data_IF_262265654647
#
_entry.id   IF_262265654647
#
_cell.length_a   1.000
_cell.length_b   1.000
_cell.length_c   1.000
_cell.angle_alpha   90.00
_cell.angle_beta   90.00
_cell.angle_gamma   90.00
#
_symmetry.space_group_name_H-M   'P 1'
#
loop_
_entity.id
_entity.type
_entity.pdbx_description
1 polymer ?
#
# COMPACT_ATOMS: atom_id res chain seq x y z
N UNK A 1 -15.37 21.54 5.40
CA UNK A 1 -15.63 20.59 3.96
C UNK A 1 -15.89 19.67 4.53
N UNK A 2 -16.74 18.59 4.02
CA UNK A 2 -16.66 17.29 4.39
C UNK A 2 -15.86 16.60 3.29
N UNK A 3 -15.17 15.65 3.53
CA UNK A 3 -14.36 15.33 3.15
C UNK A 3 -15.10 14.10 1.98
N UNK A 4 -15.18 13.81 0.56
CA UNK A 4 -15.71 13.02 -0.33
C UNK A 4 -15.59 11.34 -0.63
N UNK A 5 -14.32 11.55 0.00
CA UNK A 5 -13.72 10.33 0.06
C UNK A 5 -12.82 9.79 1.57
N UNK A 6 -13.08 8.82 1.89
CA UNK A 6 -12.15 8.40 2.93
C UNK A 6 -10.75 7.87 2.50
N UNK A 7 -9.87 8.71 3.35
CA UNK A 7 -8.55 7.94 3.11
C UNK A 7 -7.83 6.57 3.43
N UNK A 8 -7.75 5.66 2.21
CA UNK A 8 -7.73 4.11 2.43
C UNK A 8 -6.66 3.56 2.32
N UNK A 9 -5.22 2.93 2.89
CA UNK A 9 -4.70 2.69 2.74
C UNK A 9 -4.37 1.19 2.39
N UNK A 10 -4.08 0.46 1.54
CA UNK A 10 -4.14 -0.75 1.13
C UNK A 10 -2.83 -1.28 1.68
N UNK A 11 -2.65 -1.96 2.51
CA UNK A 11 -1.85 -2.61 2.91
C UNK A 11 -1.14 -4.08 2.56
N UNK A 12 0.02 -4.57 1.44
CA UNK A 12 0.01 -5.37 0.80
C UNK A 12 1.47 -6.25 1.28
N UNK A 13 1.23 -7.07 2.07
CA UNK A 13 2.15 -7.46 3.12
C UNK A 13 2.49 -9.12 2.46
N UNK A 14 3.81 -9.25 2.26
CA UNK A 14 4.45 -10.57 1.44
C UNK A 14 4.49 -11.56 2.78
N UNK A 15 4.57 -11.04 4.14
CA UNK A 15 4.04 -11.94 5.40
C UNK A 15 2.73 -12.53 5.47
N UNK A 16 2.72 -13.65 6.16
CA UNK A 16 0.96 -14.13 6.26
C UNK A 16 0.46 -13.43 6.85
N UNK A 17 1.17 -12.64 8.08
CA UNK A 17 0.48 -11.80 8.99
C UNK A 17 1.05 -10.28 8.66
N UNK A 18 0.02 -9.51 8.04
CA UNK A 18 0.91 -7.90 8.11
C UNK A 18 0.92 -7.41 9.38
N UNK A 19 2.14 -6.86 9.42
CA UNK A 19 2.75 -6.31 10.88
C UNK A 19 1.67 -5.28 11.21
N UNK A 20 1.40 -5.62 12.74
CA UNK A 20 0.79 -4.61 13.25
C UNK A 20 1.37 -3.31 13.83
N UNK A 21 2.27 -3.28 13.63
CA UNK A 21 3.58 -1.86 13.63
C UNK A 21 2.83 -0.96 12.45
N UNK A 22 3.00 -1.79 11.13
CA UNK A 22 2.94 -0.54 10.16
C UNK A 22 1.22 -0.43 9.86
N UNK A 23 0.64 -1.24 10.32
CA UNK A 23 -1.35 -0.98 10.41
C UNK A 23 -1.29 0.12 11.28
N UNK A 24 -0.88 0.36 12.73
CA UNK A 24 -0.50 1.24 13.57
C UNK A 24 -0.11 2.50 13.05
N UNK A 25 1.29 2.42 12.44
CA UNK A 25 1.94 3.60 11.79
C UNK A 25 0.88 4.35 10.54
N UNK A 26 0.11 3.58 9.78
CA UNK A 26 -0.73 4.21 8.75
C UNK A 26 -1.76 4.84 9.96
N UNK A 27 -2.47 4.16 10.60
CA UNK A 27 -3.69 5.46 11.68
C UNK A 27 -2.68 6.25 11.95
N UNK A 28 -1.57 6.28 12.55
CA UNK A 28 -1.22 7.72 13.12
C UNK A 28 -0.76 8.89 12.01
N UNK A 29 -0.83 8.18 10.78
CA UNK A 29 -0.45 9.56 9.46
C UNK A 29 -1.78 9.98 9.47
N UNK A 30 -3.03 9.84 9.91
CA UNK A 30 -4.48 10.04 9.59
C UNK A 30 -5.24 9.26 8.28
N UNK A 31 -4.99 8.09 8.20
CA UNK A 31 -5.30 7.16 7.15
C UNK A 31 -6.77 6.88 7.92
N UNK A 32 -7.72 6.96 7.24
CA UNK A 32 -9.24 6.63 8.09
C UNK A 32 -9.47 5.22 8.12
N UNK A 33 -8.73 4.29 7.05
CA UNK A 33 -9.00 2.77 7.08
C UNK A 33 -8.12 2.29 6.53
N UNK A 34 -8.07 1.38 7.34
CA UNK A 34 -6.45 0.23 6.60
C UNK A 34 -6.73 -0.93 6.36
N UNK A 35 -6.76 -1.68 5.10
CA UNK A 35 -7.12 -2.93 4.58
C UNK A 35 -5.81 -3.49 4.07
N UNK A 36 -5.52 -4.95 4.70
CA UNK A 36 -4.60 -5.24 4.23
C UNK A 36 -4.61 -6.74 4.07
N UNK A 37 -3.55 -7.36 3.44
CA UNK A 37 -3.71 -8.58 2.50
C UNK A 37 -2.20 -9.07 2.90
N UNK A 38 -2.51 -10.30 3.37
CA UNK A 38 -1.00 -11.11 3.94
C UNK A 38 -0.99 -11.95 2.93
N UNK A 39 0.31 -12.96 2.96
CA UNK A 39 0.83 -13.88 1.51
C UNK A 39 0.76 -13.34 0.51
N UNK A 40 0.82 -11.86 -0.07
CA UNK A 40 0.49 -11.30 -1.52
C UNK A 40 2.09 -11.57 -2.26
N UNK A 41 2.54 -12.01 -3.33
CA UNK A 41 3.22 -12.53 -3.97
C UNK A 41 3.08 -11.79 -5.48
N UNK A 42 4.21 -12.50 -6.40
CA UNK A 42 3.98 -11.50 -7.40
C UNK A 42 2.95 -11.93 -8.82
N UNK A 43 2.18 -12.74 -8.59
CA UNK A 43 1.16 -13.90 -8.80
C UNK A 43 0.14 -12.98 -8.54
N UNK A 44 -0.19 -12.93 -7.18
CA UNK A 44 -1.43 -12.69 -7.15
C UNK A 44 -1.75 -10.93 -6.85
N UNK A 45 -0.71 -10.18 -6.73
CA UNK A 45 -0.71 -8.89 -6.52
C UNK A 45 -1.32 -7.81 -7.45
N UNK A 46 -0.96 -8.34 -8.56
CA UNK A 46 -1.30 -7.70 -10.04
C UNK A 46 -2.83 -7.76 -9.75
N UNK A 47 -3.41 -8.80 -9.73
CA UNK A 47 -5.15 -8.39 -9.38
C UNK A 47 -5.05 -7.79 -8.48
N UNK A 48 -5.43 -7.73 -6.75
CA UNK A 48 -5.51 -6.57 -6.12
C UNK A 48 -5.08 -5.44 -6.43
N UNK A 49 -4.52 -5.23 -7.35
CA UNK A 49 -3.46 -3.68 -7.98
C UNK A 49 -5.13 -2.90 -8.29
N UNK A 50 -5.33 -3.66 -9.78
CA UNK A 50 -6.74 -3.99 -10.67
C UNK A 50 -7.39 -3.21 -9.86
N UNK A 51 -8.10 -4.28 -9.22
CA UNK A 51 -9.59 -4.47 -8.06
C UNK A 51 -9.42 -2.96 -6.95
N UNK A 52 -8.38 -2.40 -7.33
CA UNK A 52 -8.22 -1.10 -5.98
C UNK A 52 -7.88 0.16 -6.78
N UNK A 53 -7.86 -0.26 -8.20
CA UNK A 53 -7.51 1.23 -9.10
C UNK A 53 -9.32 1.60 -9.95
N UNK A 54 -9.92 0.47 -9.89
CA UNK A 54 -11.05 0.82 -10.61
C UNK A 54 -12.82 1.38 -9.75
N UNK A 55 -12.91 1.06 -8.67
CA UNK A 55 -14.08 1.06 -8.42
C UNK A 55 -13.89 2.77 -7.71
N UNK A 56 -13.10 3.43 -8.02
CA UNK A 56 -13.21 5.37 -7.55
C UNK A 56 -12.56 5.78 -8.90
N UNK A 57 -13.36 6.91 -8.78
CA UNK A 57 -13.67 8.03 -9.86
C UNK A 57 -11.52 8.80 -10.01
N UNK A 58 -11.24 9.27 -10.90
CA UNK A 58 -9.37 9.54 -11.19
C UNK A 58 -9.66 10.65 -9.59
N UNK A 59 -10.62 11.35 -8.84
CA UNK A 59 -10.71 11.85 -7.86
C UNK A 59 -10.24 11.25 -6.00
N UNK A 60 -11.14 10.61 -6.08
CA UNK A 60 -10.93 8.92 -5.42
C UNK A 60 -10.28 8.45 -5.08
N UNK A 61 -9.19 8.40 -5.75
CA UNK A 61 -7.84 7.36 -6.44
C UNK A 61 -6.54 7.86 -5.12
N UNK A 62 -6.79 9.88 -5.55
CA UNK A 62 -5.91 10.59 -4.21
C UNK A 62 -6.21 10.27 -3.21
N UNK A 63 -7.32 9.85 -3.13
CA UNK A 63 -7.30 9.42 -1.55
C UNK A 63 -6.93 7.52 -1.19
N UNK A 64 -6.72 7.19 -1.74
CA UNK A 64 -6.30 6.10 -1.25
C UNK A 64 -4.48 5.63 -1.63
N UNK A 65 -4.09 4.97 -0.71
CA UNK A 65 -2.44 4.83 -0.57
C UNK A 65 -2.36 3.41 -0.94
N UNK A 66 -1.31 2.60 -1.47
CA UNK A 66 -0.87 1.49 -1.77
C UNK A 66 0.55 1.82 -0.31
N UNK A 67 1.05 0.50 0.73
CA UNK A 67 2.06 0.25 1.60
C UNK A 67 2.16 -1.09 1.11
N UNK A 68 3.89 -1.41 0.78
CA UNK A 68 4.12 -2.44 0.22
C UNK A 68 4.99 -2.79 1.14
N UNK A 69 5.14 -4.18 1.94
CA UNK A 69 5.75 -4.62 3.41
C UNK A 69 5.79 -5.60 3.47
N UNK A 70 6.36 -5.82 4.02
CA UNK A 70 6.88 -7.38 4.50
C UNK A 70 8.57 -7.69 5.11
N UNK A 71 8.64 -9.12 5.27
CA UNK A 71 10.53 -9.60 5.82
C UNK A 71 11.49 -9.68 4.48
N UNK A 72 10.39 -10.52 3.71
CA UNK A 72 11.20 -10.46 2.34
C UNK A 72 11.69 -8.90 1.64
N UNK A 73 12.69 -8.23 1.18
CA UNK A 73 12.59 -7.19 1.03
C UNK A 73 12.80 -7.66 -0.67
N UNK A 74 13.40 -8.41 -1.16
CA UNK A 74 13.32 -8.91 -2.62
C UNK A 74 11.92 -8.97 -3.47
N UNK A 75 11.01 -9.84 -2.67
CA UNK A 75 9.46 -10.00 -3.16
C UNK A 75 8.90 -8.53 -2.81
N UNK A 76 8.99 -7.52 -1.73
CA UNK A 76 8.41 -5.87 -1.36
C UNK A 76 8.81 -5.10 -2.99
N UNK A 77 10.03 -5.54 -3.16
CA UNK A 77 10.78 -4.68 -4.52
C UNK A 77 9.83 -5.30 -5.71
N UNK A 78 9.54 -6.41 -5.95
CA UNK A 78 9.64 -7.06 -7.24
C UNK A 78 7.86 -6.91 -7.10
N UNK A 79 6.53 -6.83 -6.05
CA UNK A 79 5.45 -5.97 -5.80
C UNK A 79 5.50 -4.83 -6.49
N UNK A 80 6.12 -4.12 -5.58
CA UNK A 80 6.51 -2.44 -6.09
C UNK A 80 7.16 -2.67 -7.57
N UNK A 81 7.20 -3.21 -8.27
CA UNK A 81 7.44 -3.09 -9.50
C UNK A 81 6.67 -3.55 -10.20
N UNK A 82 5.80 -4.40 -9.88
CA UNK A 82 4.81 -5.02 -11.17
C UNK A 82 3.05 -3.98 -10.62
N UNK A 83 2.93 -3.62 -9.20
CA UNK A 83 2.31 -2.05 -8.96
C UNK A 83 2.83 -0.83 -9.97
N UNK A 84 3.82 -0.70 -9.90
CA UNK A 84 4.20 0.47 -10.96
C UNK A 84 4.13 0.11 -12.47
N UNK A 85 4.20 -1.04 -12.84
CA UNK A 85 3.58 -1.39 -14.24
C UNK A 85 1.91 -1.69 -14.75
N UNK A 86 1.63 -1.84 -13.23
CA UNK A 86 0.60 -2.20 -13.89
C UNK A 86 -0.75 -0.87 -13.82
N UNK A 87 -0.50 0.36 -13.35
CA UNK A 87 -0.62 1.28 -12.33
C UNK A 87 -0.53 2.50 -14.11
N UNK A 88 -1.81 2.95 -14.75
CA UNK A 88 -1.48 3.82 -15.72
C UNK A 88 -2.35 5.20 -15.53
N UNK A 89 -2.41 6.13 -16.02
CA UNK A 89 -3.25 7.04 -15.86
C UNK A 89 -4.35 7.22 -16.95
N UNK A 90 -5.30 7.71 -16.29
CA UNK A 90 -5.47 8.48 -14.90
C UNK A 90 -5.24 7.95 -13.71
N UNK A 91 -5.52 6.62 -13.48
CA UNK A 91 -5.51 5.90 -12.65
C UNK A 91 -4.42 5.12 -12.15
N UNK A 92 -3.59 6.36 -10.63
CA UNK A 92 -2.14 6.12 -10.32
C UNK A 92 -2.70 5.94 -8.87
N UNK A 93 -2.41 5.29 -8.33
CA UNK A 93 -2.25 5.49 -7.25
C UNK A 93 -0.96 5.38 -5.90
N UNK A 94 -1.14 6.58 -5.04
CA UNK A 94 0.44 7.02 -4.49
C UNK A 94 0.67 5.63 -3.26
N UNK A 95 2.52 5.19 -3.83
CA UNK A 95 2.89 4.12 -3.29
C UNK A 95 3.60 4.09 -2.62
N UNK A 96 3.54 3.42 -0.89
CA UNK A 96 4.95 3.53 0.30
C UNK A 96 5.18 1.94 0.01
N UNK A 97 6.81 1.88 -0.32
CA UNK A 97 7.35 0.86 -0.55
C UNK A 97 8.66 0.42 1.16
N UNK A 98 8.43 -0.35 1.80
CA UNK A 98 8.73 -0.52 3.09
C UNK A 98 9.17 -1.85 3.61
N UNK A 99 10.38 -2.75 3.44
CA UNK A 99 10.72 -3.81 3.85
C UNK A 99 11.28 -4.40 5.03
N UNK A 100 10.71 -4.92 5.92
CA UNK A 100 11.30 -4.61 7.55
C UNK A 100 11.03 -3.43 8.19
N UNK A 101 10.43 -2.48 7.80
CA UNK A 101 10.19 -1.19 8.68
C UNK A 101 12.06 -0.74 7.95
N UNK A 102 12.76 -0.95 7.40
CA UNK A 102 14.16 -0.55 6.99
C UNK A 102 13.57 0.81 6.40
N UNK A 103 12.78 1.49 5.76
CA UNK A 103 12.77 2.48 5.16
C UNK A 103 12.47 3.57 6.18
N UNK A 104 11.45 3.19 6.83
CA UNK A 104 10.57 4.16 7.32
C UNK A 104 11.68 4.49 8.97
N UNK A 105 12.15 2.98 9.65
CA UNK A 105 13.22 3.11 10.94
C UNK A 105 13.92 4.11 10.73
N UNK A 106 14.74 3.32 9.22
CA UNK A 106 16.41 4.58 8.92
C UNK A 106 15.72 6.21 8.89
N UNK A 107 14.32 6.28 8.45
CA UNK A 107 13.92 7.51 8.75
C UNK A 107 13.92 8.25 9.68
N UNK A 108 13.60 7.66 10.85
CA UNK A 108 12.92 7.80 12.59
C UNK A 108 14.43 7.57 13.13
N UNK A 109 15.66 7.23 12.57
CA UNK A 109 16.85 7.05 13.41
C UNK A 109 17.45 8.20 13.65
N UNK A 110 17.54 9.36 14.38
CA UNK A 110 17.86 10.34 14.63
C UNK A 110 19.41 10.39 15.58
#
# INVERSE_FOLDING_TARGET
MSQKYPNIAIFLSTDEYPSPFDIQLLYDTGIDHVIYYGKVTQDNCKQLILDAMFPRDPEGILHTIFWIGGTDADSVIKIAEIAKKTMFKPFIISTIVDPQGGYTTAAGLV
#
